data_IF_694850467770
#
_entry.id   IF_694850467770
#
_cell.length_a   1.000
_cell.length_b   1.000
_cell.length_c   1.000
_cell.angle_alpha   90.00
_cell.angle_beta   90.00
_cell.angle_gamma   90.00
#
_symmetry.space_group_name_H-M   'P 1'
#
loop_
_entity.id
_entity.type
_entity.pdbx_description
1 polymer ?
#
# COMPACT_ATOMS: atom_id res chain seq x y z
N UNK A 1 -5.36 6.87 -19.60
CA UNK A 1 -5.76 6.53 -20.53
C UNK A 1 -5.00 4.82 -21.22
N UNK A 2 -4.99 4.23 -22.09
CA UNK A 2 -4.95 2.70 -22.32
C UNK A 2 -3.51 3.14 -23.32
N UNK A 3 -3.59 4.08 -23.80
CA UNK A 3 -2.40 4.45 -24.89
C UNK A 3 -1.19 5.13 -23.79
N UNK A 4 -1.34 5.79 -22.75
CA UNK A 4 -0.20 5.60 -21.84
C UNK A 4 0.17 4.62 -21.22
N UNK A 5 -0.72 3.64 -20.86
CA UNK A 5 -0.28 2.25 -20.08
C UNK A 5 0.66 1.17 -20.99
N UNK A 6 0.14 0.96 -22.56
CA UNK A 6 0.48 0.59 -23.56
C UNK A 6 2.14 0.85 -24.31
N UNK A 7 2.28 2.38 -23.64
CA UNK A 7 3.46 2.69 -24.23
C UNK A 7 4.53 2.39 -22.88
N UNK A 8 3.98 2.48 -21.85
CA UNK A 8 4.74 2.36 -20.51
C UNK A 8 5.17 1.05 -20.21
N UNK A 9 4.35 0.07 -20.46
CA UNK A 9 4.26 -1.27 -20.69
C UNK A 9 5.56 -1.94 -22.06
N UNK A 10 5.42 -1.21 -23.03
CA UNK A 10 6.37 -1.03 -24.58
C UNK A 10 7.76 -0.69 -24.05
N UNK A 11 8.15 0.23 -23.14
CA UNK A 11 9.28 0.90 -22.52
C UNK A 11 9.92 0.37 -21.81
N UNK A 12 9.15 -0.60 -21.07
CA UNK A 12 9.63 -1.50 -19.67
C UNK A 12 10.11 -2.84 -20.20
N UNK A 13 9.92 -2.85 -21.67
CA UNK A 13 9.75 -4.91 -22.31
C UNK A 13 11.14 -4.57 -22.98
N UNK A 14 12.23 -5.41 -23.15
CA UNK A 14 13.63 -5.32 -23.76
C UNK A 14 13.45 -5.95 -25.22
N UNK A 15 12.51 -6.56 -25.97
CA UNK A 15 12.13 -7.07 -27.00
C UNK A 15 11.11 -5.94 -28.39
N UNK A 16 10.38 -4.84 -27.91
CA UNK A 16 9.56 -4.39 -28.81
C UNK A 16 10.12 -2.98 -29.17
N UNK A 17 11.09 -2.98 -29.80
CA UNK A 17 11.97 -1.82 -30.87
C UNK A 17 10.52 -1.10 -31.71
N UNK A 18 10.14 0.03 -31.65
CA UNK A 18 9.70 0.41 -32.69
C UNK A 18 10.78 0.94 -33.49
N UNK A 19 10.61 1.19 -34.93
CA UNK A 19 12.15 1.62 -35.69
C UNK A 19 12.70 2.51 -35.13
N UNK A 20 13.75 3.27 -34.59
CA UNK A 20 14.66 4.47 -34.63
C UNK A 20 16.24 4.20 -34.61
N UNK A 21 17.34 4.73 -35.32
CA UNK A 21 18.34 4.29 -35.44
C UNK A 21 19.13 4.78 -34.55
N UNK A 22 20.01 3.46 -34.08
CA UNK A 22 21.12 3.55 -33.81
C UNK A 22 21.53 2.77 -32.33
N UNK A 23 22.70 2.40 -32.41
CA UNK A 23 22.83 0.86 -31.43
C UNK A 23 23.42 1.24 -30.64
N UNK A 24 22.33 1.11 -29.19
CA UNK A 24 22.90 1.06 -27.88
C UNK A 24 22.06 -0.03 -27.31
N UNK A 25 22.97 -0.86 -26.65
CA UNK A 25 22.17 -2.02 -26.18
C UNK A 25 21.55 -1.55 -24.90
N UNK A 26 20.23 -1.56 -25.09
CA UNK A 26 18.67 -1.30 -23.60
C UNK A 26 19.29 -2.33 -22.75
N UNK A 27 19.36 -2.07 -22.04
CA UNK A 27 19.75 -3.00 -21.02
C UNK A 27 18.14 -2.61 -20.07
N UNK A 28 17.25 -3.76 -19.32
CA UNK A 28 15.94 -3.42 -18.92
C UNK A 28 16.37 -2.69 -17.76
N UNK A 29 15.27 -1.15 -17.79
CA UNK A 29 15.65 -0.13 -17.10
C UNK A 29 15.82 -0.29 -15.40
N UNK A 30 15.02 -1.52 -15.24
CA UNK A 30 15.16 -2.36 -13.93
C UNK A 30 15.00 -4.03 -14.10
N UNK A 31 16.34 -4.37 -14.64
CA UNK A 31 16.33 -5.99 -14.54
C UNK A 31 16.21 -6.27 -13.13
N UNK A 32 16.53 -6.29 -11.76
CA UNK A 32 16.27 -7.10 -10.79
C UNK A 32 15.10 -6.59 -10.26
N UNK A 33 13.90 -5.55 -10.95
CA UNK A 33 13.01 -5.85 -10.19
C UNK A 33 11.91 -7.08 -11.19
N UNK A 34 11.56 -8.13 -10.69
CA UNK A 34 11.02 -9.22 -11.00
C UNK A 34 9.63 -9.00 -10.36
N UNK A 35 8.98 -8.16 -9.41
CA UNK A 35 8.17 -7.91 -9.03
C UNK A 35 7.61 -6.13 -9.20
N UNK A 36 6.46 -6.26 -9.34
CA UNK A 36 5.96 -4.70 -10.14
C UNK A 36 5.02 -4.61 -8.72
N UNK A 37 4.47 -3.46 -8.22
CA UNK A 37 3.61 -2.83 -7.78
C UNK A 37 2.67 -1.73 -8.86
N UNK A 38 1.82 -1.83 -9.11
CA UNK A 38 0.93 -0.59 -10.27
C UNK A 38 0.07 -0.05 -8.92
N UNK A 39 0.74 0.62 -8.69
CA UNK A 39 0.27 1.88 -7.42
C UNK A 39 -1.21 3.06 -8.27
N UNK A 40 -2.24 3.04 -7.25
CA UNK A 40 -3.38 3.57 -7.79
C UNK A 40 -3.97 3.49 -9.47
N UNK A 41 -3.57 2.08 -9.27
CA UNK A 41 -3.66 0.73 -10.77
C UNK A 41 -5.30 1.23 -11.12
N UNK A 42 -6.44 1.70 -10.17
CA UNK A 42 -7.72 1.38 -11.13
C UNK A 42 -8.17 0.38 -11.14
N UNK A 43 -8.10 -0.22 -12.72
CA UNK A 43 -8.50 -1.29 -13.48
C UNK A 43 -7.25 -2.18 -13.37
N UNK A 44 -6.29 -2.27 -12.82
CA UNK A 44 -4.82 -3.27 -13.23
C UNK A 44 -4.06 -3.49 -14.48
N UNK A 45 -4.57 -2.35 -15.34
CA UNK A 45 -4.54 -2.53 -17.20
C UNK A 45 -3.09 -2.46 -17.12
N UNK A 46 -2.02 -1.98 -16.22
CA UNK A 46 -0.80 -1.50 -16.66
C UNK A 46 -0.08 -2.80 -16.10
N UNK A 47 -0.69 -3.28 -14.83
CA UNK A 47 -0.20 -4.98 -14.14
C UNK A 47 -0.22 -5.83 -15.75
N UNK A 48 -1.51 -5.58 -16.06
CA UNK A 48 -1.83 -6.92 -17.06
C UNK A 48 -1.02 -6.93 -18.23
N UNK A 49 -0.97 -5.59 -18.61
CA UNK A 49 0.14 -5.53 -19.93
C UNK A 49 2.02 -5.35 -19.56
N UNK A 50 2.24 -5.50 -18.81
CA UNK A 50 3.58 -6.01 -18.30
C UNK A 50 3.56 -7.51 -17.74
N UNK A 51 2.75 -8.62 -17.44
CA UNK A 51 2.65 -9.52 -17.44
C UNK A 51 2.73 -10.41 -18.59
N UNK A 52 1.63 -9.60 -19.70
CA UNK A 52 1.88 -10.15 -21.02
C UNK A 52 2.63 -9.64 -21.62
N UNK A 53 3.21 -9.04 -21.42
CA UNK A 53 5.01 -8.80 -22.28
C UNK A 53 5.43 -9.52 -21.96
N UNK A 54 5.61 -9.92 -20.59
CA UNK A 54 6.78 -10.75 -19.63
C UNK A 54 6.64 -12.42 -20.12
N UNK A 55 7.49 -12.40 -21.32
CA UNK A 55 7.63 -13.35 -22.13
C UNK A 55 8.71 -14.85 -21.85
N UNK A 56 8.84 -14.72 -20.55
CA UNK A 56 9.82 -15.46 -19.66
C UNK A 56 10.97 -15.55 -20.65
N UNK A 57 11.28 -15.12 -21.48
CA UNK A 57 12.90 -15.38 -22.48
C UNK A 57 14.26 -15.47 -22.07
N UNK A 58 14.31 -15.04 -20.44
CA UNK A 58 15.47 -14.66 -19.93
C UNK A 58 15.85 -15.42 -19.11
N UNK A 59 15.48 -16.48 -19.01
CA UNK A 59 16.21 -17.80 -17.55
C UNK A 59 15.74 -17.47 -16.50
N UNK A 60 15.03 -16.37 -16.47
CA UNK A 60 14.50 -16.03 -14.64
C UNK A 60 13.72 -16.98 -14.23
N UNK A 61 12.69 -16.26 -12.99
CA UNK A 61 11.46 -16.75 -12.78
C UNK A 61 10.52 -15.47 -12.88
N UNK A 62 9.59 -15.85 -13.85
CA UNK A 62 8.93 -15.05 -14.41
C UNK A 62 8.25 -13.97 -13.43
N UNK A 63 7.56 -12.55 -14.20
CA UNK A 63 7.35 -11.92 -13.36
C UNK A 63 6.06 -11.71 -12.47
N UNK A 64 5.84 -10.86 -11.19
CA UNK A 64 4.88 -11.21 -10.47
C UNK A 64 4.36 -9.63 -10.90
N UNK A 65 3.01 -9.18 -10.60
CA UNK A 65 2.54 -7.84 -10.41
C UNK A 65 1.29 -8.04 -9.40
N UNK A 66 1.64 -6.88 -8.23
CA UNK A 66 0.47 -6.72 -7.52
C UNK A 66 -0.42 -4.95 -7.40
N UNK A 67 -1.55 -5.30 -8.39
CA UNK A 67 -2.53 -3.87 -8.22
C UNK A 67 -2.77 -3.14 -6.91
N UNK A 68 -2.61 -1.99 -6.56
CA UNK A 68 -3.17 -1.71 -5.14
C UNK A 68 -4.01 -0.30 -5.80
N UNK A 69 -5.17 -0.38 -5.35
CA UNK A 69 -5.93 0.90 -5.65
C UNK A 69 -6.78 1.12 -4.19
N UNK A 70 -7.33 2.42 -3.80
CA UNK A 70 -8.26 2.76 -2.95
C UNK A 70 -9.59 1.96 -2.89
N UNK A 71 -10.33 1.26 -4.30
CA UNK A 71 -11.24 1.27 -4.66
C UNK A 71 -11.01 0.09 -5.61
N UNK A 72 -11.40 -1.65 -5.64
CA UNK A 72 -11.27 -2.23 -6.56
C UNK A 72 -13.03 -2.03 -7.56
N UNK A 73 -12.50 -1.73 -8.56
CA UNK A 73 -13.64 -0.93 -9.88
C UNK A 73 -14.23 -2.72 -10.21
N UNK A 74 -15.61 -2.96 -10.34
CA UNK A 74 -15.86 -3.85 -11.00
C UNK A 74 -15.16 -4.61 -12.30
N UNK A 75 -14.93 -3.84 -13.15
CA UNK A 75 -13.74 -3.80 -14.24
C UNK A 75 -12.97 -4.14 -13.84
N UNK A 76 -12.05 -4.00 -13.05
CA UNK A 76 -10.77 -5.18 -12.43
C UNK A 76 -10.97 -6.82 -12.50
N UNK A 77 -12.05 -6.98 -12.12
CA UNK A 77 -12.35 -8.37 -12.80
C UNK A 77 -13.38 -9.19 -13.78
N UNK A 78 -13.68 -8.15 -14.21
CA UNK A 78 -14.28 -8.06 -15.78
C UNK A 78 -12.99 -8.46 -16.96
N UNK A 79 -11.65 -7.51 -16.40
CA UNK A 79 -10.25 -7.40 -16.90
C UNK A 79 -9.50 -9.26 -17.01
N UNK A 80 -9.88 -9.28 -15.29
CA UNK A 80 -8.89 -10.80 -15.31
C UNK A 80 -9.56 -11.78 -15.53
N UNK A 81 -10.92 -11.80 -15.56
CA UNK A 81 -11.37 -13.05 -16.10
C UNK A 81 -11.52 -13.43 -17.67
N UNK A 82 -11.17 -12.09 -18.66
CA UNK A 82 -10.78 -12.07 -20.30
C UNK A 82 -9.40 -12.41 -20.08
N UNK A 83 -8.41 -12.23 -18.92
CA UNK A 83 -7.07 -12.38 -19.48
C UNK A 83 -7.25 -13.72 -18.85
N UNK A 84 -7.21 -14.08 -17.73
CA UNK A 84 -7.50 -15.26 -17.14
C UNK A 84 -7.93 -16.60 -17.98
N UNK A 85 -8.64 -16.32 -18.81
CA UNK A 85 -9.50 -16.99 -20.24
C UNK A 85 -8.43 -17.43 -21.11
N UNK A 86 -7.77 -16.59 -21.92
CA UNK A 86 -7.07 -16.70 -22.52
C UNK A 86 -5.78 -17.02 -22.34
N UNK A 87 -5.02 -16.93 -20.82
CA UNK A 87 -3.57 -16.91 -20.06
C UNK A 87 -3.96 -17.41 -18.95
N UNK A 88 -4.57 -18.80 -18.78
CA UNK A 88 -4.94 -19.15 -17.32
C UNK A 88 -3.57 -18.87 -16.50
N UNK A 89 -2.02 -19.60 -16.85
CA UNK A 89 -0.96 -19.42 -15.96
C UNK A 89 -0.86 -18.00 -15.56
N UNK A 90 -1.38 -16.70 -15.58
CA UNK A 90 -0.70 -15.99 -15.33
C UNK A 90 -1.71 -15.67 -13.65
N UNK A 91 -2.55 -16.75 -13.56
CA UNK A 91 -3.56 -16.41 -12.15
C UNK A 91 -2.57 -16.24 -10.99
N UNK A 92 -1.88 -17.25 -11.01
CA UNK A 92 -0.68 -17.03 -9.91
C UNK A 92 0.33 -15.84 -9.52
N UNK A 93 0.31 -15.04 -11.30
CA UNK A 93 1.36 -14.01 -11.24
C UNK A 93 0.41 -12.50 -11.05
N UNK A 94 -0.54 -12.16 -10.60
CA UNK A 94 -1.04 -11.51 -10.57
C UNK A 94 -2.30 -11.08 -9.17
N UNK A 95 -2.28 -9.90 -8.52
CA UNK A 95 -3.02 -10.04 -7.54
C UNK A 95 -3.15 -8.63 -7.33
N UNK A 96 -4.89 -8.18 -6.88
CA UNK A 96 -5.44 -7.17 -6.80
C UNK A 96 -5.86 -6.70 -5.39
N UNK A 97 -4.97 -6.03 -4.67
CA UNK A 97 -5.41 -5.30 -3.11
C UNK A 97 -5.83 -4.22 -3.29
N UNK A 98 -7.06 -4.12 -2.77
CA UNK A 98 -8.15 -2.89 -2.52
C UNK A 98 -7.25 -2.31 -1.04
N UNK A 99 -6.89 -1.01 -1.12
CA UNK A 99 -5.89 -0.16 0.10
C UNK A 99 -5.34 0.52 -0.39
N UNK A 100 -5.40 1.63 0.66
CA UNK A 100 -4.88 3.00 0.29
C UNK A 100 -2.82 2.56 0.18
N UNK A 101 -2.12 3.54 -0.51
CA UNK A 101 -1.31 3.79 -0.45
C UNK A 101 -0.35 3.93 0.76
N UNK A 102 -0.82 4.69 1.94
CA UNK A 102 -0.41 4.57 3.22
C UNK A 102 -0.19 3.35 3.79
N UNK A 103 -1.08 2.40 3.37
CA UNK A 103 -0.44 0.82 3.68
C UNK A 103 0.63 -0.06 3.21
N UNK A 104 0.96 0.47 1.93
CA UNK A 104 1.91 -0.07 1.46
C UNK A 104 3.09 -0.10 2.05
N UNK A 105 4.18 -1.49 1.99
CA UNK A 105 5.93 -1.23 2.35
C UNK A 105 6.25 -1.61 1.20
N UNK A 106 7.06 -0.56 0.88
CA UNK A 106 7.69 -0.84 -0.19
C UNK A 106 9.21 -1.32 0.14
N UNK A 107 9.53 -2.06 -1.23
CA UNK A 107 10.45 -2.87 -0.78
C UNK A 107 12.14 -2.53 -1.94
N UNK A 108 12.86 -2.56 -2.21
CA UNK A 108 14.12 -2.14 -3.26
C UNK A 108 14.10 -3.27 -4.64
N UNK A 109 13.54 -4.52 -3.86
CA UNK A 109 12.89 -5.51 -4.90
C UNK A 109 11.76 -5.12 -5.81
N UNK A 110 11.17 -4.92 -5.80
CA UNK A 110 10.05 -4.14 -6.15
C UNK A 110 10.10 -2.76 -6.88
N UNK A 111 9.92 -2.82 -8.30
CA UNK A 111 9.19 -2.05 -9.14
C UNK A 111 7.84 -1.22 -9.19
N UNK A 112 7.99 0.01 -8.26
CA UNK A 112 6.62 1.32 -8.10
C UNK A 112 6.37 1.59 -9.62
N UNK A 113 5.28 0.88 -10.12
CA UNK A 113 4.09 1.97 -11.03
C UNK A 113 3.32 2.72 -11.26
N UNK A 114 3.08 3.53 -11.48
CA UNK A 114 1.68 4.57 -11.03
C UNK A 114 2.11 5.42 -12.61
N UNK A 115 0.55 4.94 -12.93
CA UNK A 115 -0.12 5.62 -14.38
C UNK A 115 -1.44 6.35 -14.06
N UNK A 116 -1.47 7.58 -14.48
CA UNK A 116 -2.33 8.70 -13.90
C UNK A 116 -2.32 8.52 -12.49
N UNK A 117 -1.10 8.34 -11.58
CA UNK A 117 -0.84 8.94 -10.13
C UNK A 117 -1.06 10.70 -10.48
N UNK A 118 -1.87 11.27 -10.59
CA UNK A 118 -2.99 12.65 -10.83
C UNK A 118 -2.10 13.87 -9.15
N UNK A 119 -1.77 14.59 -9.37
CA UNK A 119 -1.51 15.74 -8.25
C UNK A 119 -0.76 15.20 -7.28
N UNK A 120 -1.34 15.64 -5.87
CA UNK A 120 -0.09 14.69 -5.05
C UNK A 120 -0.16 13.22 -4.58
N UNK A 121 -0.41 12.65 -5.37
CA UNK A 121 -0.66 11.16 -5.60
C UNK A 121 0.48 10.83 -5.86
N UNK A 122 1.24 11.42 -7.21
CA UNK A 122 2.44 11.45 -7.89
C UNK A 122 3.57 11.57 -6.38
N UNK A 123 3.44 12.56 -5.62
CA UNK A 123 4.25 13.12 -4.98
C UNK A 123 4.56 11.88 -3.71
N UNK A 124 3.57 11.41 -3.19
CA UNK A 124 2.83 10.08 -2.13
C UNK A 124 3.92 8.86 -2.94
N UNK A 125 3.95 8.93 -4.24
CA UNK A 125 4.51 7.61 -4.97
C UNK A 125 5.99 7.78 -4.72
N UNK A 126 6.54 8.90 -4.70
CA UNK A 126 8.03 9.41 -4.99
C UNK A 126 8.47 9.39 -3.60
N UNK A 127 7.47 9.74 -2.22
CA UNK A 127 7.80 9.28 -1.26
C UNK A 127 7.99 8.32 -0.74
N UNK A 128 7.24 7.20 -0.77
CA UNK A 128 7.16 5.65 -0.76
C UNK A 128 8.42 5.12 -1.67
N UNK A 129 8.59 5.29 -2.84
CA UNK A 129 9.67 5.22 -3.34
C UNK A 129 11.03 5.12 -2.83
N UNK A 130 11.32 6.43 -2.30
CA UNK A 130 12.22 6.90 -1.28
C UNK A 130 12.49 6.41 0.07
N UNK A 131 11.54 6.02 0.59
CA UNK A 131 10.89 5.37 2.28
C UNK A 131 11.59 3.70 1.48
N UNK A 132 11.31 3.12 0.42
CA UNK A 132 11.56 1.83 0.12
C UNK A 132 12.46 1.51 -0.24
N UNK A 133 13.55 2.72 -0.57
CA UNK A 133 15.17 2.63 -1.63
C UNK A 133 14.37 2.00 -2.61
N UNK A 134 12.99 1.68 -3.28
CA UNK A 134 12.08 0.96 -4.59
C UNK A 134 12.63 1.70 -5.64
N UNK A 135 12.72 0.91 -6.87
CA UNK A 135 12.50 1.98 -8.13
C UNK A 135 11.72 2.20 -8.75
N UNK A 136 11.26 2.89 -9.27
CA UNK A 136 9.86 3.84 -9.68
C UNK A 136 9.71 4.19 -10.87
N UNK A 137 8.92 3.82 -11.57
CA UNK A 137 8.67 4.47 -12.91
C UNK A 137 6.49 4.94 -12.87
N UNK A 138 7.25 6.47 -13.16
CA UNK A 138 6.09 7.13 -12.57
C UNK A 138 5.44 8.21 -14.04
N UNK A 139 4.30 8.07 -14.42
CA UNK A 139 3.64 8.79 -15.83
C UNK A 139 2.69 10.06 -15.10
N UNK A 140 3.38 11.13 -14.78
CA UNK A 140 2.67 12.13 -14.09
C UNK A 140 1.44 12.53 -15.52
N UNK A 141 0.06 12.72 -15.25
CA UNK A 141 -0.77 12.91 -15.65
C UNK A 141 -1.15 14.53 -15.85
N UNK A 142 -1.49 15.15 -14.23
CA UNK A 142 -2.21 16.24 -13.76
C UNK A 142 -1.36 16.92 -12.85
N UNK A 143 -1.03 18.34 -13.47
CA UNK A 143 -0.46 19.56 -12.35
C UNK A 143 -1.46 20.28 -12.30
N UNK A 144 -1.32 20.70 -11.35
CA UNK A 144 -1.98 22.23 -10.62
C UNK A 144 -1.98 22.87 -9.65
N UNK A 145 -1.98 24.02 -9.91
CA UNK A 145 -1.70 25.34 -9.33
C UNK A 145 -2.16 24.85 -7.63
N UNK A 146 -2.76 23.80 -7.33
CA UNK A 146 -3.62 24.01 -5.67
C UNK A 146 -2.48 23.01 -5.10
N UNK A 147 -1.33 22.58 -5.70
CA UNK A 147 -0.36 21.76 -5.45
C UNK A 147 0.96 22.74 -5.02
N UNK A 148 1.12 23.80 -5.77
CA UNK A 148 2.23 24.53 -5.18
C UNK A 148 2.46 24.94 -3.93
N UNK A 149 3.21 25.26 -3.38
CA UNK A 149 3.75 26.37 -2.59
C UNK A 149 3.95 27.82 -3.08
N UNK A 150 3.99 28.91 -2.62
CA UNK A 150 4.01 30.28 -2.44
C UNK A 150 5.55 30.42 -3.46
N UNK A 151 6.43 29.74 -2.95
CA UNK A 151 7.93 29.81 -3.57
C UNK A 151 7.72 29.02 -4.65
N UNK A 152 7.07 28.10 -4.79
CA UNK A 152 6.76 27.70 -6.29
C UNK A 152 6.33 28.46 -7.32
N UNK A 153 4.74 28.55 -6.70
CA UNK A 153 4.44 30.00 -7.55
C UNK A 153 5.01 30.99 -8.12
N UNK A 154 5.96 31.59 -7.27
CA UNK A 154 6.76 32.92 -7.94
C UNK A 154 8.10 32.50 -8.52
N UNK A 155 8.48 31.10 -8.24
CA UNK A 155 8.99 30.72 -9.43
C UNK A 155 8.49 30.79 -11.17
N UNK A 156 7.14 30.29 -10.57
CA UNK A 156 6.75 29.53 -11.84
C UNK A 156 6.56 30.54 -12.77
N UNK A 157 5.92 32.33 -12.56
CA UNK A 157 5.89 33.45 -12.34
C UNK A 157 6.88 34.00 -13.36
N UNK A 158 8.31 34.08 -12.56
CA UNK A 158 9.77 34.13 -12.83
C UNK A 158 10.39 33.43 -13.80
N UNK A 159 9.61 32.22 -14.64
CA UNK A 159 10.42 30.95 -15.95
C UNK A 159 9.25 30.79 -16.70
N UNK A 160 9.89 30.70 -17.89
CA UNK A 160 9.22 29.77 -19.28
C UNK A 160 8.55 28.99 -18.84
N UNK A 161 8.75 28.48 -18.07
CA UNK A 161 8.67 26.75 -17.90
C UNK A 161 6.91 26.49 -17.57
N UNK A 162 6.34 25.59 -18.20
CA UNK A 162 5.34 25.05 -18.03
C UNK A 162 5.07 24.44 -16.13
N UNK A 163 4.01 24.89 -16.11
CA UNK A 163 3.33 24.22 -14.51
C UNK A 163 3.67 22.59 -14.45
N UNK A 164 3.52 21.96 -15.44
CA UNK A 164 4.03 20.86 -15.53
C UNK A 164 5.87 20.34 -15.49
N UNK A 165 6.22 21.06 -16.06
CA UNK A 165 7.81 21.41 -15.83
C UNK A 165 8.20 21.36 -14.65
N UNK A 166 7.38 22.39 -13.61
CA UNK A 166 7.50 22.80 -12.92
C UNK A 166 7.53 22.04 -11.46
N UNK A 167 6.48 21.33 -11.10
CA UNK A 167 6.19 20.23 -10.64
C UNK A 167 7.06 19.10 -10.93
N UNK A 168 7.21 18.68 -12.04
CA UNK A 168 7.75 17.20 -12.59
C UNK A 168 9.33 17.31 -11.74
N UNK A 169 9.97 18.73 -12.45
CA UNK A 169 11.38 19.15 -11.56
C UNK A 169 11.38 19.18 -10.52
N UNK A 170 10.34 19.33 -9.42
CA UNK A 170 10.47 19.39 -7.96
C UNK A 170 10.46 18.02 -7.80
N UNK A 171 9.92 17.06 -8.38
CA UNK A 171 9.76 15.66 -7.77
C UNK A 171 11.28 14.82 -8.32
N UNK A 172 11.68 14.99 -9.46
CA UNK A 172 13.30 14.75 -10.16
C UNK A 172 13.92 14.90 -9.09
N UNK A 173 14.05 16.64 -9.11
CA UNK A 173 14.96 16.91 -7.73
C UNK A 173 14.51 15.71 -6.23
N UNK A 174 13.72 15.64 -5.68
CA UNK A 174 13.59 15.36 -4.52
C UNK A 174 13.99 14.09 -4.61
N UNK A 175 14.03 12.82 -5.76
CA UNK A 175 14.31 11.42 -6.24
C UNK A 175 16.12 11.77 -6.27
N UNK A 176 16.62 12.69 -6.95
CA UNK A 176 18.05 13.11 -7.05
C UNK A 176 19.03 13.07 -5.87
N UNK A 177 17.76 14.54 -4.86
CA UNK A 177 18.77 14.73 -3.34
C UNK A 177 18.52 13.06 -2.56
N UNK A 178 17.62 12.31 -2.56
CA UNK A 178 17.44 10.56 -2.33
C UNK A 178 18.67 10.13 -2.59
N UNK A 179 19.30 9.90 -3.53
CA UNK A 179 20.51 9.89 -4.31
C UNK A 179 19.89 8.37 -5.92
N UNK A 180 18.48 8.56 -6.04
CA UNK A 180 18.38 8.11 -7.24
C UNK A 180 19.33 8.77 -8.38
N UNK A 181 18.92 7.45 -9.30
CA UNK A 181 19.67 8.18 -10.60
C UNK A 181 17.99 8.17 -11.52
N UNK A 182 18.03 9.32 -11.83
CA UNK A 182 16.75 9.49 -12.71
C UNK A 182 16.71 10.26 -13.42
N UNK A 183 15.83 9.59 -14.81
CA UNK A 183 15.70 9.91 -16.65
C UNK A 183 14.13 10.68 -16.72
N UNK A 184 14.53 11.55 -17.71
CA UNK A 184 12.96 12.02 -18.02
C UNK A 184 13.28 11.11 -19.92
N UNK A 185 11.66 10.34 -19.58
CA UNK A 185 11.03 9.74 -20.85
C UNK A 185 10.26 10.31 -21.36
N UNK A 186 9.75 10.32 -22.90
CA UNK A 186 8.91 10.69 -23.62
C UNK A 186 8.02 9.34 -24.23
N UNK A 187 6.73 9.08 -23.58
CA UNK A 187 5.87 8.51 -24.51
C UNK A 187 5.76 9.28 -26.15
N UNK A 188 5.70 8.80 -27.30
CA UNK A 188 5.25 9.68 -28.13
C UNK A 188 3.79 9.94 -28.42
N UNK A 189 3.50 11.32 -28.90
CA UNK A 189 2.59 12.00 -28.60
C UNK A 189 1.06 11.42 -29.55
N UNK A 190 1.26 10.91 -30.55
CA UNK A 190 0.88 10.15 -31.15
C UNK A 190 -0.46 9.23 -30.12
N UNK A 191 0.30 8.74 -28.97
CA UNK A 191 -0.33 8.01 -28.20
C UNK A 191 -1.40 8.72 -26.97
N UNK A 192 -0.25 9.88 -26.61
CA UNK A 192 -1.16 10.79 -25.40
C UNK A 192 -0.14 11.77 -25.83
N UNK A 193 -1.03 12.89 -25.43
CA UNK A 193 -0.06 14.55 -25.12
C UNK A 193 0.43 14.51 -23.50
N UNK A 194 -0.32 13.88 -22.68
CA UNK A 194 0.26 13.45 -21.16
C UNK A 194 1.47 12.24 -21.65
N UNK A 195 2.22 12.40 -21.95
CA UNK A 195 3.58 11.64 -22.73
C UNK A 195 4.45 11.80 -21.56
N UNK A 196 4.65 12.03 -20.37
CA UNK A 196 5.75 12.26 -19.80
C UNK A 196 6.71 11.43 -18.55
N UNK A 197 7.32 10.79 -18.62
CA UNK A 197 7.55 9.34 -17.80
C UNK A 197 8.91 9.73 -17.10
N UNK A 198 8.69 9.65 -15.57
CA UNK A 198 9.64 9.72 -15.19
C UNK A 198 10.42 8.01 -14.50
N UNK A 199 11.63 7.92 -14.98
CA UNK A 199 12.22 6.40 -14.55
C UNK A 199 13.25 6.78 -13.32
N UNK A 200 13.12 6.21 -12.13
CA UNK A 200 14.35 6.37 -11.17
C UNK A 200 14.57 5.36 -10.72
N UNK A 201 15.84 5.00 -10.80
CA UNK A 201 16.86 3.74 -10.18
C UNK A 201 17.35 4.48 -8.92
N UNK A 202 17.08 3.52 -7.44
CA UNK A 202 17.39 3.38 -6.47
C UNK A 202 19.19 3.76 -6.28
N UNK A 203 20.02 4.10 -5.80
CA UNK A 203 21.52 4.19 -5.39
C UNK A 203 21.54 2.63 -5.10
N UNK A 204 23.22 2.46 -5.84
CA UNK A 204 23.79 0.85 -5.78
C UNK A 204 23.35 0.76 -4.56
N UNK A 205 23.18 -0.64 -4.14
CA UNK A 205 23.06 -0.81 -2.85
C UNK A 205 24.64 -1.15 -2.42
N UNK A 206 25.76 -0.39 -1.51
CA UNK A 206 26.93 -0.53 -2.11
C UNK A 206 27.35 1.32 -1.41
N UNK A 207 26.91 1.40 -0.78
CA UNK A 207 27.80 2.73 0.36
C UNK A 207 26.37 2.84 1.53
N UNK A 208 26.74 2.50 2.84
CA UNK A 208 25.61 2.51 4.13
C UNK A 208 25.30 4.18 3.73
N UNK A 209 23.84 4.21 3.46
CA UNK A 209 23.58 5.27 4.30
C UNK A 209 23.59 5.52 5.72
N UNK A 210 23.71 6.10 6.06
CA UNK A 210 24.15 6.88 7.41
C UNK A 210 23.26 7.23 8.09
N UNK A 211 23.05 6.01 9.23
CA UNK A 211 21.95 5.94 10.12
C UNK A 211 20.84 7.32 10.13
N UNK A 212 21.74 8.38 10.22
CA UNK A 212 20.99 9.46 10.51
C UNK A 212 20.30 10.11 9.25
N UNK A 213 19.80 9.63 8.26
CA UNK A 213 19.15 10.30 7.14
C UNK A 213 18.41 9.59 6.74
N UNK A 214 18.45 8.33 7.25
CA UNK A 214 16.85 7.88 7.55
C UNK A 214 15.87 8.34 8.28
N UNK A 215 16.25 8.61 9.42
CA UNK A 215 15.22 9.53 10.92
C UNK A 215 15.02 10.78 10.12
N UNK A 216 15.99 11.31 9.15
CA UNK A 216 14.71 12.82 8.86
C UNK A 216 13.86 12.61 7.74
N UNK A 217 14.06 11.42 7.01
CA UNK A 217 13.04 10.78 6.08
C UNK A 217 11.35 10.27 7.40
N UNK A 218 11.62 9.52 8.11
CA UNK A 218 11.06 9.34 9.23
C UNK A 218 10.09 10.80 9.32
N UNK A 219 10.36 11.47 9.56
CA UNK A 219 9.90 13.38 10.09
C UNK A 219 8.67 13.95 9.07
N UNK A 220 8.77 13.10 8.04
CA UNK A 220 8.08 13.47 7.16
C UNK A 220 6.82 12.45 6.96
N UNK A 221 6.51 11.71 7.76
CA UNK A 221 5.46 11.09 8.62
C UNK A 221 4.48 12.42 8.71
N UNK A 222 3.33 12.21 8.40
CA UNK A 222 2.43 12.35 9.31
C UNK A 222 1.92 11.24 10.31
N UNK A 223 2.23 11.25 11.70
CA UNK A 223 1.27 10.04 12.54
C UNK A 223 0.16 10.46 12.09
N UNK A 224 -0.15 9.42 11.60
CA UNK A 224 -1.70 8.74 11.15
C UNK A 224 -1.85 8.00 12.23
N UNK A 225 -0.89 7.13 12.95
CA UNK A 225 -1.04 6.60 14.21
C UNK A 225 -1.48 6.91 15.36
N UNK A 226 -2.72 6.53 15.71
CA UNK A 226 -3.74 6.95 16.78
C UNK A 226 -4.94 7.53 15.85
N UNK A 227 -6.04 7.35 15.44
CA UNK A 227 -7.23 7.07 16.86
C UNK A 227 -8.52 6.21 16.01
N UNK A 228 -8.26 4.73 16.88
CA UNK A 228 -9.72 4.04 16.49
C UNK A 228 -10.45 3.28 15.54
N UNK A 229 -9.69 3.48 14.34
CA UNK A 229 -10.16 2.63 12.98
C UNK A 229 -9.29 1.51 12.82
N UNK A 230 -10.21 0.58 12.78
CA UNK A 230 -9.46 -0.90 12.11
C UNK A 230 -8.39 -0.34 10.89
N UNK A 231 -7.11 -0.93 11.75
CA UNK A 231 -5.90 -0.68 10.71
C UNK A 231 -6.12 -1.22 9.39
N UNK A 232 -6.07 -0.56 8.19
CA UNK A 232 -5.69 -1.08 7.12
C UNK A 232 -4.64 -2.40 7.17
N UNK A 233 -4.67 -3.63 6.56
CA UNK A 233 -3.85 -4.48 6.58
C UNK A 233 -2.24 -4.28 5.96
N UNK A 234 -1.39 -4.00 6.39
CA UNK A 234 -0.28 -3.58 5.65
C UNK A 234 0.33 -4.22 4.26
N UNK A 235 0.27 -3.70 3.19
CA UNK A 235 0.79 -4.65 1.65
C UNK A 235 2.14 -4.53 1.85
N UNK A 236 2.53 -5.93 2.02
CA UNK A 236 4.08 -6.25 1.70
C UNK A 236 4.51 -6.19 0.17
N UNK A 237 5.10 -5.27 -0.59
CA UNK A 237 5.44 -5.73 -2.14
C UNK A 237 6.41 -5.95 -1.98
N UNK A 238 7.04 -6.74 -0.92
CA UNK A 238 8.77 -7.15 -1.41
C UNK A 238 8.43 -8.43 -2.41
N UNK A 239 9.14 -8.94 -3.26
CA UNK A 239 9.66 -9.76 -3.95
C UNK A 239 10.05 -11.66 -3.26
N UNK A 240 9.90 -11.79 -2.09
CA UNK A 240 9.48 -13.17 -1.29
C UNK A 240 8.95 -13.44 -1.01
N UNK A 241 8.66 -14.83 -0.37
CA UNK A 241 7.75 -15.73 -0.43
C UNK A 241 6.59 -15.29 0.60
N UNK A 242 7.02 -14.82 1.57
CA UNK A 242 5.91 -14.65 2.99
C UNK A 242 5.38 -13.20 2.92
N UNK A 243 5.60 -12.78 1.98
CA UNK A 243 5.10 -11.36 1.28
C UNK A 243 3.94 -11.07 -0.02
N UNK A 244 4.76 -12.56 -0.73
CA UNK A 244 3.83 -13.19 -1.80
C UNK A 244 2.46 -13.36 -1.06
N UNK A 245 2.48 -14.69 -0.51
CA UNK A 245 1.72 -15.05 0.76
C UNK A 245 0.93 -14.04 1.49
N UNK A 246 1.24 -12.86 1.90
CA UNK A 246 0.56 -12.23 2.60
C UNK A 246 -0.28 -11.42 1.40
N UNK A 247 0.38 -10.88 0.20
CA UNK A 247 -0.70 -10.33 -0.49
C UNK A 247 -1.83 -11.03 -1.34
N UNK A 248 -1.77 -12.55 -1.58
CA UNK A 248 -2.36 -13.67 -2.03
C UNK A 248 -3.54 -13.58 -1.16
N UNK A 249 -3.58 -13.04 0.19
CA UNK A 249 -4.40 -13.31 1.39
C UNK A 249 -5.01 -11.94 1.03
N UNK A 250 -4.80 -10.74 1.05
CA UNK A 250 -5.52 -9.66 0.47
C UNK A 250 -6.09 -9.46 -0.31
N UNK A 251 -5.79 -10.14 -1.29
CA UNK A 251 -6.34 -9.83 -2.71
C UNK A 251 -7.74 -10.03 -3.01
N UNK A 252 -8.62 -9.78 -3.96
CA UNK A 252 -9.83 -10.10 -4.34
C UNK A 252 -10.52 -9.26 -3.88
N UNK A 253 -11.92 -9.37 -4.55
CA UNK A 253 -12.81 -8.77 -4.16
C UNK A 253 -13.39 -9.56 -2.49
N UNK A 254 -13.62 -10.47 -2.65
CA UNK A 254 -14.28 -11.41 -0.77
C UNK A 254 -13.09 -10.82 0.14
N UNK A 255 -11.96 -11.02 0.19
CA UNK A 255 -10.59 -10.22 0.82
C UNK A 255 -11.17 -8.70 1.46
N UNK A 256 -11.73 -8.04 -0.11
CA UNK A 256 -11.56 -6.67 0.30
C UNK A 256 -12.94 -6.68 0.97
N UNK A 257 -14.14 -6.90 0.60
CA UNK A 257 -15.05 -7.19 1.48
C UNK A 257 -15.26 -7.56 2.89
N UNK A 258 -14.44 -8.15 3.19
CA UNK A 258 -14.60 -8.97 3.94
C UNK A 258 -13.69 -7.68 5.34
N UNK A 259 -13.04 -6.81 4.94
CA UNK A 259 -11.95 -5.83 5.96
C UNK A 259 -13.31 -4.55 5.89
N UNK A 260 -14.62 -4.35 4.77
CA UNK A 260 -15.27 -3.48 4.76
C UNK A 260 -16.45 -3.71 5.72
N UNK A 261 -16.80 -4.63 6.51
CA UNK A 261 -17.00 -5.25 6.94
C UNK A 261 -17.31 -4.62 8.46
N UNK A 262 -18.41 -3.90 9.01
CA UNK A 262 -18.70 -2.98 9.86
C UNK A 262 -17.87 -3.70 10.99
N UNK A 263 -16.72 -3.06 11.89
CA UNK A 263 -15.97 -4.03 13.22
C UNK A 263 -16.52 -2.34 14.18
N UNK A 264 -16.75 -3.27 15.27
CA UNK A 264 -17.39 -2.56 16.66
C UNK A 264 -16.27 -3.10 17.29
N UNK A 265 -16.08 -1.57 18.08
CA UNK A 265 -15.02 -1.78 19.18
C UNK A 265 -15.66 -1.64 20.25
N UNK A 266 -15.54 -2.38 21.05
CA UNK A 266 -15.45 -1.46 23.16
C UNK A 266 -14.65 -2.51 23.90
N UNK A 267 -14.34 -1.24 24.79
CA UNK A 267 -13.46 -1.86 25.59
C UNK A 267 -14.04 -2.98 27.43
N UNK A 268 -13.27 -3.84 27.63
CA UNK A 268 -13.72 -4.15 28.78
C UNK A 268 -12.74 -4.15 30.38
N UNK A 269 -12.98 -3.61 31.48
CA UNK A 269 -11.87 -3.82 31.93
C UNK A 269 -12.13 -4.93 33.51
N UNK A 270 -11.56 -5.25 33.71
CA UNK A 270 -11.11 -6.31 34.61
C UNK A 270 -10.72 -6.28 35.72
N UNK A 271 -11.03 -6.44 36.96
CA UNK A 271 -10.42 -6.55 38.34
C UNK A 271 -9.43 -7.67 38.61
N UNK A 272 -8.37 -7.53 38.44
CA UNK A 272 -7.03 -8.79 38.63
C UNK A 272 -7.00 -8.59 40.50
N UNK A 273 -7.05 -10.00 40.74
CA UNK A 273 -6.54 -10.68 42.10
C UNK A 273 -5.43 -10.12 42.88
N UNK A 274 -5.75 -9.45 44.07
CA UNK A 274 -4.08 -9.18 44.97
C UNK A 274 -3.19 -10.92 44.75
N UNK A 275 -1.98 -9.67 44.17
CA UNK A 275 -0.19 -10.41 44.54
C UNK A 275 -0.84 -11.39 43.36
N UNK A 276 -1.61 -11.51 42.35
CA UNK A 276 -1.77 -12.27 40.97
C UNK A 276 -0.81 -11.83 39.87
N UNK A 277 0.25 -12.37 39.73
CA UNK A 277 0.45 -12.11 37.94
C UNK A 277 -0.01 -12.64 36.91
N UNK A 278 -1.26 -13.12 36.69
CA UNK A 278 -2.22 -13.51 36.39
C UNK A 278 -2.42 -12.44 34.78
N UNK A 279 -1.78 -12.14 33.85
CA UNK A 279 -2.17 -11.98 32.46
C UNK A 279 -3.35 -12.79 31.98
N UNK A 280 -4.67 -12.36 32.40
CA UNK A 280 -5.91 -12.78 31.57
C UNK A 280 -5.15 -12.64 30.08
N UNK A 281 -5.42 -13.71 29.34
CA UNK A 281 -4.48 -14.05 27.90
C UNK A 281 -6.20 -13.57 27.17
N UNK A 282 -5.70 -12.41 26.13
CA UNK A 282 -6.94 -11.94 25.35
C UNK A 282 -7.71 -12.61 25.04
N UNK A 283 -7.03 -13.75 23.88
CA UNK A 283 -7.80 -14.81 23.65
C UNK A 283 -8.72 -15.56 24.55
N UNK A 284 -8.40 -15.73 25.58
CA UNK A 284 -9.39 -16.42 26.71
C UNK A 284 -10.76 -15.21 26.49
N UNK A 285 -10.78 -14.18 26.77
CA UNK A 285 -12.12 -13.40 26.06
C UNK A 285 -12.96 -13.48 24.88
N UNK A 286 -11.64 -13.90 23.93
CA UNK A 286 -12.56 -14.53 22.64
C UNK A 286 -13.85 -15.48 23.20
N UNK A 287 -12.97 -16.35 23.55
CA UNK A 287 -14.12 -17.59 24.00
C UNK A 287 -15.07 -17.76 24.87
N UNK A 288 -14.84 -17.22 25.66
CA UNK A 288 -15.86 -16.23 26.63
C UNK A 288 -17.13 -15.75 26.01
N UNK A 289 -16.84 -15.01 24.41
CA UNK A 289 -17.86 -14.34 23.41
C UNK A 289 -17.98 -15.32 22.57
N UNK A 290 -17.79 -16.24 22.71
CA UNK A 290 -17.63 -16.86 21.36
C UNK A 290 -18.99 -18.33 22.58
N UNK A 291 -18.80 -18.50 23.56
CA UNK A 291 -19.83 -19.18 24.44
C UNK A 291 -20.74 -18.64 24.80
N UNK A 292 -20.89 -17.13 25.51
CA UNK A 292 -22.38 -16.45 25.64
C UNK A 292 -22.88 -15.89 24.41
N UNK A 293 -22.18 -15.65 23.14
CA UNK A 293 -22.78 -15.07 21.92
C UNK A 293 -22.60 -16.04 20.71
N UNK A 294 -23.32 -16.86 20.63
CA UNK A 294 -22.76 -17.74 19.43
C UNK A 294 -22.90 -17.49 18.24
N UNK A 295 -21.93 -17.07 17.23
CA UNK A 295 -22.28 -16.88 16.08
C UNK A 295 -21.85 -15.35 15.69
N UNK A 296 -20.89 -14.76 17.05
CA UNK A 296 -20.34 -13.68 16.71
C UNK A 296 -19.02 -13.87 16.78
N UNK A 297 -17.92 -13.44 16.18
CA UNK A 297 -16.53 -13.23 15.48
C UNK A 297 -16.16 -12.07 16.65
N UNK A 298 -15.11 -12.27 17.41
CA UNK A 298 -14.76 -11.19 18.46
C UNK A 298 -13.12 -11.71 18.30
N UNK A 299 -12.76 -10.88 18.56
CA UNK A 299 -11.03 -10.82 18.76
C UNK A 299 -10.76 -10.33 19.65
N UNK A 300 -10.08 -10.08 20.67
CA UNK A 300 -9.18 -9.56 21.74
C UNK A 300 -7.95 -9.16 22.06
N UNK A 301 -7.41 -8.22 22.00
CA UNK A 301 -6.60 -7.67 22.64
C UNK A 301 -6.47 -6.43 23.89
N UNK A 302 -4.79 -6.00 24.27
CA UNK A 302 -5.04 -5.24 25.63
C UNK A 302 -5.13 -3.79 24.99
N UNK A 303 -6.17 -2.86 25.88
CA UNK A 303 -6.20 -1.36 25.06
C UNK A 303 -4.71 -0.29 25.77
N UNK A 304 -4.44 0.53 24.67
CA UNK A 304 -3.33 1.38 25.03
C UNK A 304 -3.38 2.13 26.41
N UNK A 305 -2.60 1.74 27.22
CA UNK A 305 -2.41 2.04 28.85
C UNK A 305 -3.11 1.17 29.73
N UNK A 306 -3.34 -0.14 29.13
CA UNK A 306 -3.96 -0.88 29.82
C UNK A 306 -4.73 -1.38 31.13
N UNK A 307 -3.21 -0.81 32.00
CA UNK A 307 -3.27 -0.83 33.37
C UNK A 307 -3.66 0.16 34.40
N UNK A 308 -4.68 0.49 35.08
CA UNK A 308 -4.58 1.20 35.78
C UNK A 308 -4.58 0.99 37.38
N UNK A 309 -3.94 1.24 38.48
CA UNK A 309 -4.47 1.46 39.77
C UNK A 309 -5.02 2.21 40.45
N UNK A 310 -6.33 1.37 41.03
CA UNK A 310 -7.46 2.37 41.74
C UNK A 310 -6.83 2.72 43.22
N UNK A 311 -7.29 3.89 43.63
CA UNK A 311 -6.90 4.24 45.06
C UNK A 311 -6.89 3.53 46.38
N UNK A 312 -7.92 2.25 46.35
CA UNK A 312 -7.61 1.77 47.01
C UNK A 312 -6.99 0.44 46.77
N UNK A 313 -5.92 0.36 46.00
CA UNK A 313 -4.63 -0.37 45.93
C UNK A 313 -5.05 -1.84 44.60
N UNK A 314 -6.40 -1.54 44.51
CA UNK A 314 -6.62 -2.47 43.58
C UNK A 314 -6.36 -2.31 41.84
N UNK A 315 -6.27 -3.33 41.15
CA UNK A 315 -5.64 -2.96 40.13
C UNK A 315 -6.50 -3.66 39.15
N UNK A 316 -6.81 -2.84 38.39
CA UNK A 316 -7.37 -3.48 36.60
C UNK A 316 -6.76 -3.33 35.34
N UNK A 317 -7.61 -4.34 34.19
CA UNK A 317 -6.88 -4.33 32.73
C UNK A 317 -7.57 -4.21 32.35
N UNK A 318 -7.87 -3.09 31.15
CA UNK A 318 -8.55 -2.85 30.27
C UNK A 318 -8.14 -3.80 28.57
N UNK A 319 -9.15 -4.28 28.04
CA UNK A 319 -8.98 -5.32 27.25
C UNK A 319 -10.18 -4.74 25.91
N UNK A 320 -9.29 -4.49 24.39
CA UNK A 320 -9.79 -3.93 23.21
C UNK A 320 -10.43 -5.15 22.48
N UNK A 321 -11.89 -5.19 22.32
CA UNK A 321 -12.69 -6.51 21.99
C UNK A 321 -13.35 -5.78 20.48
N UNK A 322 -13.21 -6.37 19.58
CA UNK A 322 -13.36 -6.13 18.33
C UNK A 322 -14.40 -7.11 17.54
N UNK A 323 -15.76 -6.90 17.58
CA UNK A 323 -16.39 -7.54 17.29
C UNK A 323 -16.63 -7.59 15.42
N UNK A 324 -16.53 -8.64 14.65
CA UNK A 324 -16.87 -8.56 13.36
C UNK A 324 -17.96 -9.10 12.42
N UNK A 325 -18.33 -8.91 11.26
CA UNK A 325 -19.54 -9.65 10.97
C UNK A 325 -20.89 -9.55 11.47
N UNK A 326 -21.42 -8.33 12.33
CA UNK A 326 -22.30 -8.37 13.29
C UNK A 326 -22.81 -6.70 13.39
N UNK A 327 -24.21 -6.63 13.12
CA UNK A 327 -24.50 -4.83 13.42
C UNK A 327 -23.71 -4.60 15.15
N UNK A 328 -24.28 -3.21 14.98
CA UNK A 328 -23.67 -2.46 16.40
C UNK A 328 -24.39 -3.17 17.33
N UNK A 329 -26.05 -3.45 17.07
CA UNK A 329 -26.93 -3.82 18.26
C UNK A 329 -26.56 -5.27 18.44
N UNK A 330 -25.97 -5.99 17.90
CA UNK A 330 -25.65 -7.24 18.21
C UNK A 330 -24.41 -7.46 18.86
N UNK A 331 -23.12 -6.22 18.44
CA UNK A 331 -22.28 -6.42 19.16
C UNK A 331 -22.45 -5.83 20.35
N UNK A 332 -22.87 -4.81 20.86
CA UNK A 332 -23.39 -4.49 22.15
C UNK A 332 -24.37 -5.55 22.85
N UNK A 333 -25.07 -6.58 22.47
CA UNK A 333 -25.73 -7.51 23.26
C UNK A 333 -24.67 -8.43 23.76
N UNK A 334 -23.42 -9.06 22.62
CA UNK A 334 -22.71 -9.77 22.73
C UNK A 334 -21.50 -9.21 24.34
N UNK A 335 -21.34 -7.93 24.03
CA UNK A 335 -20.52 -7.00 24.99
C UNK A 335 -20.88 -7.44 26.51
N UNK A 336 -22.69 -7.36 26.58
CA UNK A 336 -23.17 -7.15 27.64
C UNK A 336 -23.53 -8.15 28.08
N UNK A 337 -23.22 -9.41 27.48
CA UNK A 337 -23.31 -10.91 27.72
C UNK A 337 -22.10 -11.46 28.59
N UNK A 338 -21.16 -10.87 27.64
CA UNK A 338 -19.69 -10.75 28.24
C UNK A 338 -19.38 -10.40 29.49
N UNK A 339 -19.75 -9.33 29.84
CA UNK A 339 -19.64 -8.15 30.89
C UNK A 339 -20.54 -8.98 32.08
N UNK A 340 -21.48 -9.44 31.72
CA UNK A 340 -22.41 -10.43 32.80
C UNK A 340 -21.56 -11.71 33.28
N UNK A 341 -21.45 -12.43 32.04
CA UNK A 341 -20.20 -13.47 32.63
C UNK A 341 -19.07 -13.56 33.18
N UNK A 342 -18.45 -12.72 33.28
CA UNK A 342 -17.06 -12.78 34.11
C UNK A 342 -17.75 -11.69 35.77
N UNK A 343 -17.55 -11.94 36.41
CA UNK A 343 -17.65 -11.71 38.03
C UNK A 343 -16.36 -10.41 37.86
N UNK A 344 -17.23 -8.97 38.10
CA UNK A 344 -16.45 -7.84 38.36
C UNK A 344 -15.75 -6.98 36.97
N UNK A 345 -16.10 -8.09 35.76
CA UNK A 345 -16.17 -6.92 34.87
C UNK A 345 -16.96 -6.01 34.57
N UNK A 346 -16.55 -4.53 34.49
CA UNK A 346 -16.95 -3.28 34.05
C UNK A 346 -16.79 -2.72 33.03
N UNK A 347 -17.37 -1.30 32.24
CA UNK A 347 -17.10 -1.07 30.93
C UNK A 347 -15.68 -0.08 30.95
N UNK A 348 -15.04 -0.79 29.56
CA UNK A 348 -14.02 0.23 29.58
C UNK A 348 -13.95 2.05 29.37
N UNK A 349 -13.46 2.77 29.62
CA UNK A 349 -13.22 3.94 29.44
C UNK A 349 -12.92 4.36 27.46
#
# INVERSE_FOLDING_TARGET
CSSCMLALALRLHPRMQYPKPSPTPNPKAFPGARRVADLACGHGLLSWALLLLDDGGDGGAPRTAVAVDKRMPPSAEAIADVVLRMRPELQARWHFVESGLEAVDPAPSTLLCGVHACGGLSDAMVNLAIRGTAPLALAPCCHTHKILSDAQRARLDLTNATLADLIDDDREAALRAAGYCVKRELIPEAFTLKNRLILAAPPAVGLGLEPGKKARLAMLQPDHDEIGGARNPRVPVSDDAGARETVALLAGRAAADLRKQPTWSMDVSLWLPDGAAQCVEPAALGDIVAAVAPGVACAAGYADGAEFLHPNGRRARTFRLVYTGVSRERAKEAHAALSAAIPGAFPGS
#
